data_IF_611415984891
#
_entry.id   IF_611415984891
#
_cell.length_a   1.000
_cell.length_b   1.000
_cell.length_c   1.000
_cell.angle_alpha   90.00
_cell.angle_beta   90.00
_cell.angle_gamma   90.00
#
_symmetry.space_group_name_H-M   'P 1'
#
loop_
_entity.id
_entity.type
_entity.pdbx_description
1 polymer ?
#
# COMPACT_ATOMS: atom_id res chain seq x y z
N UNK A 1 -10.76 1.47 -0.53
CA UNK A 1 -11.01 1.84 0.60
C UNK A 1 -10.42 2.87 0.72
N UNK A 2 -10.70 3.65 2.12
CA UNK A 2 -10.23 4.81 2.51
C UNK A 2 -9.23 4.73 3.82
N UNK A 3 -8.36 5.03 3.90
CA UNK A 3 -7.76 4.91 5.36
C UNK A 3 -7.93 6.06 6.32
N UNK A 4 -8.27 6.65 7.46
CA UNK A 4 -8.32 7.72 8.36
C UNK A 4 -6.95 7.69 9.35
N UNK A 5 -6.23 8.59 9.11
CA UNK A 5 -4.90 8.84 9.67
C UNK A 5 -4.74 10.64 10.08
N UNK A 6 -3.85 10.80 11.15
CA UNK A 6 -3.80 12.17 11.29
C UNK A 6 -2.55 12.64 10.25
N UNK A 7 -2.11 11.88 10.17
CA UNK A 7 -0.49 12.21 9.26
C UNK A 7 -0.14 10.35 8.35
N UNK A 8 0.27 10.53 7.20
CA UNK A 8 0.96 9.54 6.79
C UNK A 8 2.20 8.53 7.37
N UNK A 9 1.77 7.18 7.43
CA UNK A 9 2.92 6.25 8.01
C UNK A 9 4.38 6.70 7.48
N UNK A 10 5.14 6.65 7.83
CA UNK A 10 6.50 6.99 7.11
C UNK A 10 7.36 5.67 6.29
N UNK A 11 6.85 4.34 7.02
CA UNK A 11 6.73 3.06 6.43
C UNK A 11 6.50 2.89 5.01
N UNK A 12 4.73 2.70 5.42
CA UNK A 12 3.79 2.62 4.33
C UNK A 12 3.05 3.23 3.69
N UNK A 13 2.73 4.75 4.33
CA UNK A 13 1.81 5.51 3.91
C UNK A 13 0.46 5.16 5.15
N UNK A 14 0.08 3.93 4.46
CA UNK A 14 -1.12 3.55 5.46
C UNK A 14 -1.44 2.72 7.14
N UNK A 15 0.33 2.29 7.00
CA UNK A 15 0.72 2.22 8.43
C UNK A 15 0.32 0.34 8.25
N UNK A 16 1.05 -0.37 8.92
CA UNK A 16 1.12 -1.86 8.90
C UNK A 16 -0.26 -3.10 8.65
N UNK A 17 -0.90 -2.08 9.82
CA UNK A 17 -2.19 -3.12 10.01
C UNK A 17 -3.35 -2.80 8.81
N UNK A 18 -3.30 -1.95 8.12
CA UNK A 18 -3.96 -1.15 7.02
C UNK A 18 -3.24 -2.22 5.45
N UNK A 19 -1.43 -2.40 5.55
CA UNK A 19 -1.06 -3.31 4.83
C UNK A 19 -1.70 -4.24 4.50
N UNK A 20 -1.66 -5.19 5.97
CA UNK A 20 -1.93 -6.31 5.96
C UNK A 20 -3.14 -6.56 5.64
N UNK A 21 -4.34 -5.92 5.92
CA UNK A 21 -5.89 -6.11 5.79
C UNK A 21 -5.81 -6.18 3.52
N UNK A 22 -4.71 -5.08 3.32
CA UNK A 22 -4.58 -5.15 1.63
C UNK A 22 -3.71 -6.19 0.95
N UNK A 23 -3.27 -7.15 1.83
CA UNK A 23 -2.24 -7.93 1.20
C UNK A 23 -3.51 -9.33 1.20
N UNK A 24 -4.34 -9.42 2.45
CA UNK A 24 -5.21 -10.44 2.50
C UNK A 24 -6.36 -10.42 1.43
N UNK A 25 -6.76 -9.15 1.19
CA UNK A 25 -7.55 -8.57 -0.11
C UNK A 25 -7.25 -8.78 -1.39
N UNK A 26 -5.92 -8.20 -1.47
CA UNK A 26 -5.39 -8.72 -3.00
C UNK A 26 -5.20 -10.51 -3.06
N UNK A 27 -5.02 -10.92 -1.87
CA UNK A 27 -4.91 -12.71 -2.16
C UNK A 27 -6.01 -13.02 -2.11
N UNK A 28 -7.27 -12.58 -2.01
CA UNK A 28 -8.63 -13.12 -1.85
C UNK A 28 -9.42 -12.70 -3.29
N UNK A 29 -8.85 -11.88 -4.06
CA UNK A 29 -9.42 -11.26 -5.39
C UNK A 29 -8.36 -11.77 -6.23
N UNK A 30 -7.59 -11.91 -5.87
CA UNK A 30 -6.01 -12.59 -6.93
C UNK A 30 -5.48 -10.87 -7.80
N UNK A 31 -5.59 -10.15 -7.12
CA UNK A 31 -4.97 -8.85 -7.32
C UNK A 31 -3.57 -8.52 -7.64
N UNK A 32 -3.11 -8.43 -8.54
CA UNK A 32 -1.55 -8.38 -9.00
C UNK A 32 -1.21 -7.21 -8.43
N UNK A 33 -1.78 -6.06 -8.19
CA UNK A 33 -1.23 -4.54 -8.04
C UNK A 33 -2.19 -3.66 -7.25
N UNK A 34 -1.67 -3.08 -6.44
CA UNK A 34 -2.49 -1.82 -5.38
C UNK A 34 -2.32 -0.82 -5.90
N UNK A 35 -3.29 0.08 -6.18
CA UNK A 35 -3.02 1.58 -6.49
C UNK A 35 -3.03 2.32 -5.36
N UNK A 36 -2.24 3.43 -5.06
CA UNK A 36 -2.87 4.49 -4.11
C UNK A 36 -2.77 5.73 -4.91
N UNK A 37 -3.86 6.44 -3.77
CA UNK A 37 -4.43 7.70 -4.77
C UNK A 37 -3.42 9.06 -4.46
N UNK A 38 -2.58 9.14 -3.54
CA UNK A 38 -1.44 9.76 -3.02
C UNK A 38 0.08 9.39 -3.46
N UNK A 39 0.86 10.28 -3.87
CA UNK A 39 2.23 10.23 -4.10
C UNK A 39 2.98 8.89 -3.01
N UNK A 40 3.65 8.11 -3.27
CA UNK A 40 4.29 7.05 -2.35
C UNK A 40 5.97 7.69 -2.48
N UNK A 41 6.23 7.88 -1.56
CA UNK A 41 8.23 8.18 -1.58
C UNK A 41 9.04 6.66 -2.10
N UNK A 42 10.09 6.43 -2.67
CA UNK A 42 10.65 5.31 -3.12
C UNK A 42 10.80 4.48 -1.77
N UNK A 43 10.98 4.33 -0.44
CA UNK A 43 11.30 3.88 0.71
C UNK A 43 9.42 3.14 0.72
N UNK A 44 8.66 4.19 0.57
CA UNK A 44 7.55 3.74 0.75
C UNK A 44 7.12 2.87 -0.24
N UNK A 45 7.29 2.90 -1.53
CA UNK A 45 6.68 1.80 -2.13
C UNK A 45 7.66 0.92 -2.15
N UNK A 46 9.00 0.68 -2.16
CA UNK A 46 9.62 -0.62 -1.51
C UNK A 46 9.29 -1.48 -0.24
N UNK A 47 8.67 -0.88 0.79
CA UNK A 47 8.06 -1.13 1.69
C UNK A 47 6.84 -2.16 1.58
N UNK A 48 6.00 -1.63 0.87
CA UNK A 48 4.65 -1.67 0.54
C UNK A 48 4.55 -2.78 -0.35
N UNK A 49 5.55 -3.31 -1.40
CA UNK A 49 5.74 -4.22 -2.27
C UNK A 49 6.21 -5.34 -1.70
N UNK A 50 7.19 -4.91 -0.97
CA UNK A 50 8.07 -6.27 0.23
C UNK A 50 6.97 -6.54 1.11
N UNK A 51 5.90 -5.82 1.98
CA UNK A 51 4.65 -6.60 2.87
C UNK A 51 4.05 -6.78 1.83
N UNK A 52 3.28 -6.41 0.83
CA UNK A 52 2.06 -7.00 -0.18
C UNK A 52 2.68 -8.32 -0.82
N UNK A 53 3.76 -8.45 -1.40
CA UNK A 53 3.93 -9.46 -1.73
C UNK A 53 3.55 -8.99 -3.70
N UNK A 54 3.28 -8.12 -3.66
CA UNK A 54 2.42 -7.10 -4.72
C UNK A 54 3.24 -5.88 -5.77
N UNK A 55 2.90 -5.28 -6.50
CA UNK A 55 2.79 -4.05 -6.82
C UNK A 55 2.49 -3.47 -6.46
N UNK A 56 3.09 -2.04 -5.97
CA UNK A 56 2.39 -0.61 -5.28
C UNK A 56 2.80 0.52 -6.59
N UNK A 57 1.66 0.86 -6.88
CA UNK A 57 1.58 2.02 -7.87
C UNK A 57 0.85 3.49 -7.17
N UNK A 58 0.93 4.36 -7.42
CA UNK A 58 0.93 5.56 -7.22
C UNK A 58 0.27 5.76 -8.65
N UNK A 59 -0.14 7.45 -8.70
CA UNK A 59 -0.65 8.09 -9.50
C UNK A 59 0.25 8.96 -10.31
N UNK A 60 1.91 8.86 -10.10
CA UNK A 60 3.03 9.28 -10.66
C UNK A 60 3.36 8.34 -11.52
N UNK A 61 3.10 6.71 -11.51
CA UNK A 61 3.87 5.81 -12.30
C UNK A 61 3.21 5.59 -13.77
#
# INVERSE_FOLDING_TARGET
MLQQREAPDRATYVGQGKVEELRMVSESLDADTVVFDNELTPAQQGNLEASLKRSALDRTA
#
